data_IF_097499658170
#
_entry.id   IF_097499658170
#
_cell.length_a   1.000
_cell.length_b   1.000
_cell.length_c   1.000
_cell.angle_alpha   90.00
_cell.angle_beta   90.00
_cell.angle_gamma   90.00
#
_symmetry.space_group_name_H-M   'P 1'
#
loop_
_entity.id
_entity.type
_entity.pdbx_description
1 polymer ?
#
# COMPACT_ATOMS: atom_id res chain seq x y z
N UNK A 1 18.35 32.77 -0.09
CA UNK A 1 18.60 32.14 0.67
C UNK A 1 17.39 32.36 2.04
N UNK A 2 16.71 33.81 2.26
CA UNK A 2 15.53 34.47 2.46
C UNK A 2 14.39 33.37 2.02
N UNK A 3 14.61 33.84 0.70
CA UNK A 3 12.83 33.90 -0.25
C UNK A 3 13.14 31.95 -0.19
N UNK A 4 14.07 31.29 -0.30
CA UNK A 4 13.47 30.01 -0.16
C UNK A 4 13.00 29.41 0.71
N UNK A 5 14.03 29.56 2.24
CA UNK A 5 13.14 29.33 3.26
C UNK A 5 12.04 29.98 3.72
N UNK A 6 11.42 30.58 3.37
CA UNK A 6 10.14 31.11 3.36
C UNK A 6 9.05 30.17 2.37
N UNK A 7 9.71 29.91 1.13
CA UNK A 7 8.39 29.05 0.30
C UNK A 7 8.48 27.56 0.43
N UNK A 8 9.79 27.04 1.61
CA UNK A 8 9.74 25.83 2.19
C UNK A 8 8.73 25.82 3.24
N UNK A 9 8.43 26.80 3.72
CA UNK A 9 7.69 26.91 5.00
C UNK A 9 6.38 26.74 4.43
N UNK A 10 6.04 28.10 3.66
CA UNK A 10 5.01 27.66 3.26
C UNK A 10 4.30 26.39 2.36
N UNK A 11 5.09 25.82 1.54
CA UNK A 11 4.97 24.63 0.94
C UNK A 11 4.54 23.85 2.29
N UNK A 12 5.68 23.26 3.32
CA UNK A 12 5.27 22.90 4.49
C UNK A 12 4.03 23.01 5.43
N UNK A 13 3.48 24.19 5.53
CA UNK A 13 2.79 24.67 5.71
C UNK A 13 0.97 24.08 5.33
N UNK A 14 1.51 24.02 4.15
CA UNK A 14 0.01 23.80 3.05
C UNK A 14 0.33 22.09 2.90
N UNK A 15 1.32 21.69 2.91
CA UNK A 15 0.78 19.90 3.11
C UNK A 15 0.62 19.96 4.66
N UNK A 16 1.10 20.06 5.54
CA UNK A 16 0.21 19.87 7.00
C UNK A 16 -0.85 20.08 7.06
N UNK A 17 -1.80 20.99 6.51
CA UNK A 17 -3.09 21.62 6.28
C UNK A 17 -3.80 20.20 5.39
N UNK A 18 -3.41 19.65 4.47
CA UNK A 18 -4.02 18.58 3.53
C UNK A 18 -3.56 17.58 4.26
N UNK A 19 -2.81 17.22 4.95
CA UNK A 19 -2.47 15.94 5.84
C UNK A 19 -3.47 15.68 7.00
N UNK A 20 -3.97 17.29 7.49
CA UNK A 20 -4.77 17.14 8.50
C UNK A 20 -6.07 16.80 8.02
N UNK A 21 -6.48 17.99 6.68
CA UNK A 21 -7.37 17.10 6.63
C UNK A 21 -8.05 16.17 5.96
N UNK A 22 -6.98 15.68 4.99
CA UNK A 22 -7.59 14.21 4.92
C UNK A 22 -7.78 13.31 5.74
N UNK A 23 -6.51 13.08 7.22
CA UNK A 23 -7.41 12.66 8.30
C UNK A 23 -8.69 12.97 8.91
N UNK A 24 -9.10 13.89 9.18
CA UNK A 24 -10.28 14.18 9.50
C UNK A 24 -11.49 13.66 8.65
N UNK A 25 -10.85 13.68 7.49
CA UNK A 25 -11.93 12.77 6.84
C UNK A 25 -11.81 11.42 6.47
N UNK A 26 -10.39 10.70 6.90
CA UNK A 26 -10.43 9.40 6.78
C UNK A 26 -11.20 9.12 8.33
N UNK A 27 -10.99 9.93 9.51
CA UNK A 27 -11.34 9.37 10.60
C UNK A 27 -12.95 9.72 10.80
N UNK A 28 -13.54 10.47 10.15
CA UNK A 28 -15.19 10.45 10.45
C UNK A 28 -15.54 9.13 9.26
N UNK A 29 -14.89 9.19 8.46
CA UNK A 29 -15.03 7.70 7.41
C UNK A 29 -15.75 6.98 8.10
N UNK A 30 -14.40 6.20 8.74
CA UNK A 30 -14.01 4.97 9.03
C UNK A 30 -14.64 5.17 10.85
N UNK A 31 -14.94 5.85 11.94
CA UNK A 31 -15.78 6.17 13.39
C UNK A 31 -17.16 6.14 13.55
N UNK A 32 -16.90 6.52 12.20
CA UNK A 32 -18.51 7.45 11.92
C UNK A 32 -19.54 6.64 10.64
N UNK A 33 -18.79 6.65 9.34
CA UNK A 33 -19.94 6.52 8.59
C UNK A 33 -19.73 4.83 8.16
N UNK A 34 -18.61 4.38 8.64
CA UNK A 34 -18.70 3.00 7.98
C UNK A 34 -19.51 1.74 9.40
N UNK A 35 -19.41 2.55 10.81
CA UNK A 35 -20.31 1.52 11.51
C UNK A 35 -21.73 2.24 11.33
N UNK A 36 -21.92 3.21 11.44
CA UNK A 36 -23.42 3.48 10.60
C UNK A 36 -24.41 2.26 9.93
N UNK A 37 -23.48 3.03 8.48
CA UNK A 37 -23.94 1.87 7.39
C UNK A 37 -23.89 0.91 6.94
N UNK A 38 -22.57 0.37 7.29
CA UNK A 38 -22.31 -1.15 7.05
C UNK A 38 -22.32 -2.28 8.22
N UNK A 39 -22.76 -1.76 9.47
CA UNK A 39 -22.84 -2.58 10.90
C UNK A 39 -21.11 -2.33 11.55
N UNK A 40 -21.25 -3.36 12.44
CA UNK A 40 -20.04 -3.60 13.35
C UNK A 40 -19.20 -5.10 12.29
N UNK A 41 -20.00 -5.93 12.10
CA UNK A 41 -19.56 -6.87 11.20
C UNK A 41 -18.39 -6.81 10.06
N UNK A 42 -19.59 -6.24 8.86
CA UNK A 42 -18.89 -5.43 7.60
C UNK A 42 -17.72 -4.84 7.95
N UNK A 43 -17.83 -3.91 9.10
CA UNK A 43 -16.41 -2.46 9.14
C UNK A 43 -15.69 -3.70 9.75
N UNK A 44 -15.33 -4.56 10.70
CA UNK A 44 -14.51 -5.46 11.17
C UNK A 44 -14.09 -6.34 10.17
N UNK A 45 -14.78 -6.92 9.05
CA UNK A 45 -13.99 -7.74 7.82
C UNK A 45 -13.07 -6.14 6.67
N UNK A 46 -13.52 -4.94 6.61
CA UNK A 46 -12.78 -3.89 5.96
C UNK A 46 -11.34 -4.07 7.04
N UNK A 47 -11.59 -4.10 7.97
CA UNK A 47 -10.37 -3.43 9.13
C UNK A 47 -9.22 -4.48 8.75
N UNK A 48 -9.89 -5.90 8.96
CA UNK A 48 -9.40 -6.97 8.50
C UNK A 48 -8.61 -7.13 7.57
N UNK A 49 -9.19 -7.05 6.31
CA UNK A 49 -8.50 -7.30 5.24
C UNK A 49 -7.88 -6.30 4.74
N UNK A 50 -7.93 -4.70 5.14
CA UNK A 50 -6.45 -3.93 4.88
C UNK A 50 -5.42 -4.09 6.02
N UNK A 51 -5.54 -4.40 6.91
CA UNK A 51 -4.64 -4.54 8.32
C UNK A 51 -3.86 -5.96 7.59
N UNK A 52 -4.39 -6.75 7.15
CA UNK A 52 -3.43 -8.04 6.97
C UNK A 52 -3.20 -7.58 5.35
N UNK A 53 -3.52 -7.23 4.55
CA UNK A 53 -2.82 -7.23 3.59
C UNK A 53 -1.87 -5.42 3.87
N UNK A 54 -1.49 -5.43 4.19
CA UNK A 54 -0.77 -4.15 4.96
C UNK A 54 0.42 -4.67 5.99
N UNK A 55 0.18 -6.27 6.39
CA UNK A 55 1.16 -6.72 6.22
C UNK A 55 2.11 -7.47 5.55
N UNK A 56 1.13 -8.13 4.85
CA UNK A 56 1.69 -8.66 3.33
C UNK A 56 2.33 -7.80 2.34
N UNK A 57 2.08 -6.71 2.27
CA UNK A 57 2.36 -5.46 1.41
C UNK A 57 4.02 -5.55 1.33
N UNK A 58 4.87 -5.50 2.15
CA UNK A 58 5.87 -5.43 2.36
C UNK A 58 6.70 -6.61 1.93
N UNK A 59 6.34 -7.58 2.23
CA UNK A 59 6.90 -9.33 1.75
C UNK A 59 6.52 -9.02 -0.04
N UNK A 60 5.63 -8.80 -0.61
CA UNK A 60 5.90 -8.45 -2.28
C UNK A 60 6.04 -7.52 -2.43
N UNK A 61 6.51 -7.01 -2.13
CA UNK A 61 7.65 -5.64 -2.59
C UNK A 61 8.41 -5.54 -2.57
N UNK A 62 9.29 -6.42 -1.26
CA UNK A 62 10.42 -7.04 -0.93
C UNK A 62 11.37 -5.87 -0.87
N UNK A 63 11.25 -5.11 -0.32
CA UNK A 63 11.88 -3.43 -0.52
C UNK A 63 12.40 -2.23 -1.75
N UNK A 64 11.92 -3.31 -2.55
CA UNK A 64 11.99 -2.13 -4.11
C UNK A 64 11.91 -1.09 -3.94
N UNK A 65 10.50 -0.43 -3.44
CA UNK A 65 10.11 1.05 -3.23
C UNK A 65 11.52 1.71 -3.06
N UNK A 66 11.73 1.17 -1.61
CA UNK A 66 13.55 1.54 -1.02
C UNK A 66 14.56 1.38 -2.36
N UNK A 67 14.73 0.53 -2.51
CA UNK A 67 15.52 0.18 -3.81
C UNK A 67 15.64 1.28 -4.87
N UNK A 68 14.57 1.43 -5.45
CA UNK A 68 14.16 2.40 -6.47
C UNK A 68 14.84 4.15 -5.76
N UNK A 69 14.14 4.14 -4.57
CA UNK A 69 14.62 5.87 -4.17
C UNK A 69 16.17 6.41 -4.12
N UNK A 70 16.81 4.99 -3.51
CA UNK A 70 18.48 4.75 -3.29
C UNK A 70 19.46 4.33 -4.47
N UNK A 71 18.24 3.79 -6.02
CA UNK A 71 18.91 3.55 -6.29
C UNK A 71 19.46 4.20 -8.28
N UNK A 72 17.95 4.87 -7.85
CA UNK A 72 17.77 4.98 -9.33
C UNK A 72 18.48 6.23 -9.67
N UNK A 73 18.74 6.67 -8.90
CA UNK A 73 19.97 8.02 -9.61
C UNK A 73 21.11 7.76 -9.94
N UNK A 74 21.61 6.79 -9.18
CA UNK A 74 22.92 6.22 -10.11
C UNK A 74 22.76 5.95 -10.98
N UNK A 75 21.52 5.16 -11.80
CA UNK A 75 21.71 4.98 -12.85
C UNK A 75 21.90 5.50 -14.15
N UNK A 76 22.39 5.89 -15.23
CA UNK A 76 22.70 6.50 -16.31
C UNK A 76 21.23 6.35 -16.74
N UNK A 77 20.98 7.60 -17.90
CA UNK A 77 19.55 7.98 -18.22
C UNK A 77 18.86 6.50 -19.39
N UNK A 78 20.20 6.09 -19.92
CA UNK A 78 19.71 5.18 -20.40
C UNK A 78 19.34 3.77 -20.32
N UNK A 79 19.53 3.68 -19.09
CA UNK A 79 19.44 2.35 -18.31
C UNK A 79 18.37 2.62 -17.09
N UNK A 80 17.96 3.26 -17.14
CA UNK A 80 16.76 3.96 -16.07
C UNK A 80 15.55 3.33 -16.22
N UNK A 81 15.15 2.81 -17.69
CA UNK A 81 13.52 2.27 -18.21
C UNK A 81 14.11 0.81 -17.92
N UNK A 82 15.28 -0.47 -18.28
CA UNK A 82 15.66 -1.31 -18.17
C UNK A 82 15.35 -1.93 -16.85
N UNK A 83 16.15 -0.69 -15.53
CA UNK A 83 15.70 -1.08 -14.41
C UNK A 83 14.56 -0.91 -14.13
N UNK A 84 13.78 0.10 -14.06
CA UNK A 84 12.43 0.13 -13.83
C UNK A 84 11.34 -1.33 -13.89
N UNK A 85 11.83 -1.42 -15.19
CA UNK A 85 11.39 -2.44 -16.15
C UNK A 85 11.73 -4.03 -15.64
N UNK A 86 12.67 -4.30 -14.75
CA UNK A 86 13.35 -5.00 -14.28
C UNK A 86 12.12 -5.19 -12.83
N UNK A 87 12.60 -3.77 -11.36
CA UNK A 87 12.16 -3.46 -10.80
C UNK A 87 10.35 -3.83 -10.42
N UNK A 88 9.71 -3.84 -11.64
CA UNK A 88 8.08 -3.72 -11.59
C UNK A 88 8.36 -5.77 -11.70
N UNK A 89 9.23 -6.05 -12.35
CA UNK A 89 9.07 -7.88 -12.67
C UNK A 89 9.24 -8.80 -11.36
N UNK A 90 9.99 -8.14 -10.79
CA UNK A 90 10.26 -9.08 -9.17
C UNK A 90 9.16 -9.37 -8.31
N UNK A 91 8.12 -8.33 -8.17
CA UNK A 91 7.05 -8.43 -7.19
C UNK A 91 6.14 -10.22 -7.74
N UNK A 92 6.29 -9.99 -8.77
CA UNK A 92 5.59 -11.31 -9.55
C UNK A 92 6.27 -12.83 -9.43
N UNK A 93 7.32 -12.81 -8.93
CA UNK A 93 8.30 -13.91 -8.77
C UNK A 93 7.80 -13.88 -7.62
N UNK A 94 7.19 -13.46 -6.45
CA UNK A 94 6.82 -13.35 -4.89
C UNK A 94 5.19 -13.57 -4.90
N UNK A 95 4.55 -13.06 -5.67
CA UNK A 95 3.21 -13.43 -6.16
C UNK A 95 2.69 -14.20 -6.43
N UNK A 96 3.09 -14.61 -7.17
CA UNK A 96 2.78 -16.46 -7.87
C UNK A 96 3.23 -17.37 -6.82
N UNK A 97 4.06 -17.48 -6.20
CA UNK A 97 4.10 -18.87 -4.77
C UNK A 97 3.04 -18.19 -3.93
N UNK A 98 3.06 -16.96 -3.66
CA UNK A 98 2.07 -16.71 -2.28
C UNK A 98 0.63 -16.92 -3.11
N UNK A 99 0.81 -16.56 -3.59
CA UNK A 99 -0.94 -17.02 -4.53
C UNK A 99 -1.67 -18.08 -4.63
N UNK A 100 -0.78 -19.39 -5.26
CA UNK A 100 -0.71 -20.70 -5.05
C UNK A 100 -0.62 -21.02 -3.83
N UNK A 101 0.05 -20.81 -2.74
CA UNK A 101 0.12 -20.74 -0.96
C UNK A 101 -1.06 -20.22 -0.70
N UNK A 102 -1.42 -19.57 -1.04
CA UNK A 102 -2.89 -18.90 -0.60
C UNK A 102 -4.26 -19.48 -0.98
N UNK A 103 -4.46 -20.07 -2.18
CA UNK A 103 -5.27 -21.44 -3.13
C UNK A 103 -5.21 -22.78 -2.22
N UNK A 104 -3.83 -22.99 -2.20
CA UNK A 104 -3.93 -24.63 -1.26
C UNK A 104 -3.94 -24.51 -0.24
N UNK A 105 -3.64 -23.58 0.88
CA UNK A 105 -3.90 -23.58 2.20
C UNK A 105 -5.01 -22.80 2.33
N UNK A 106 -5.87 -22.29 1.70
CA UNK A 106 -7.49 -21.26 1.97
C UNK A 106 -8.17 -21.79 2.95
N UNK A 107 -8.33 -23.23 2.92
CA UNK A 107 -9.61 -23.37 4.24
C UNK A 107 -8.72 -23.62 5.54
N UNK A 108 -7.50 -23.90 5.64
CA UNK A 108 -7.06 -23.91 6.44
C UNK A 108 -6.81 -22.98 7.11
N UNK A 109 -5.85 -21.66 6.38
CA UNK A 109 -6.40 -20.10 6.90
C UNK A 109 -7.38 -20.06 7.63
N UNK A 110 -8.47 -19.82 6.36
CA UNK A 110 -10.00 -19.44 6.80
C UNK A 110 -10.73 -20.27 8.25
N UNK A 111 -10.60 -21.41 8.16
CA UNK A 111 -10.56 -21.81 9.77
C UNK A 111 -10.11 -21.88 10.77
N UNK A 112 -8.61 -21.05 10.98
CA UNK A 112 -8.34 -20.03 11.85
C UNK A 112 -9.15 -18.84 11.93
N UNK A 113 -9.13 -18.18 11.52
CA UNK A 113 -9.32 -16.90 11.33
C UNK A 113 -10.61 -16.55 10.91
N UNK A 114 -11.42 -17.14 10.65
CA UNK A 114 -12.97 -17.39 10.83
C UNK A 114 -13.68 -17.77 11.94
N UNK A 115 -13.33 -17.70 12.84
CA UNK A 115 -13.70 -18.46 14.38
C UNK A 115 -14.88 -17.42 15.02
N UNK A 116 -14.23 -15.96 14.71
CA UNK A 116 -14.59 -15.00 15.01
C UNK A 116 -15.66 -14.19 14.31
N UNK A 117 -15.49 -14.69 13.43
CA UNK A 117 -16.10 -13.53 12.13
C UNK A 117 -16.41 -14.37 10.84
N UNK A 118 -17.82 -15.40 10.28
CA UNK A 118 -17.47 -16.19 9.28
C UNK A 118 -17.82 -15.79 8.24
N UNK A 119 -17.80 -14.25 7.94
CA UNK A 119 -17.48 -13.49 6.33
C UNK A 119 -16.59 -13.59 6.10
N UNK A 120 -15.74 -13.39 6.53
CA UNK A 120 -14.17 -13.48 6.33
C UNK A 120 -13.92 -14.35 5.40
N UNK A 121 -14.15 -15.76 5.83
CA UNK A 121 -14.18 -17.05 4.61
C UNK A 121 -14.38 -16.63 3.55
N UNK A 122 -15.41 -15.88 2.67
CA UNK A 122 -16.04 -15.68 1.59
C UNK A 122 -15.10 -14.56 0.95
N UNK A 123 -14.20 -13.74 2.17
CA UNK A 123 -13.50 -12.58 1.43
C UNK A 123 -11.75 -12.93 1.57
N UNK A 124 -11.52 -13.97 2.03
CA UNK A 124 -9.94 -14.06 1.89
C UNK A 124 -9.31 -13.97 1.10
N UNK A 125 -9.53 -14.42 -0.16
CA UNK A 125 -8.54 -14.00 -1.13
C UNK A 125 -8.60 -12.30 -1.78
N UNK A 126 -9.34 -11.81 -1.54
CA UNK A 126 -9.33 -9.83 -1.43
C UNK A 126 -8.01 -9.22 -0.52
N UNK A 127 -7.84 -10.55 0.12
CA UNK A 127 -6.11 -10.14 1.11
C UNK A 127 -5.21 -9.97 0.32
N UNK A 128 -5.23 -10.72 -0.63
CA UNK A 128 -4.30 -11.45 -1.62
C UNK A 128 -4.04 -10.17 -2.47
N UNK A 129 -5.28 -9.97 -3.28
CA UNK A 129 -5.69 -8.73 -4.44
C UNK A 129 -5.24 -7.63 -3.78
N UNK A 130 -4.98 -6.88 -2.71
CA UNK A 130 -5.25 -5.94 -2.24
C UNK A 130 -3.96 -5.85 -1.94
N UNK A 131 -3.54 -6.40 -1.09
CA UNK A 131 -1.94 -6.68 -1.08
C UNK A 131 -1.02 -6.54 -2.05
N UNK A 132 -1.46 -7.16 -3.15
CA UNK A 132 -0.65 -6.87 -4.70
C UNK A 132 -1.11 -5.35 -5.08
N UNK A 133 -2.32 -4.76 -5.14
CA UNK A 133 -2.39 -3.66 -5.48
C UNK A 133 -1.86 -2.70 -4.50
N UNK A 134 -1.30 -2.61 -3.45
CA UNK A 134 -0.94 -1.29 -2.20
C UNK A 134 0.66 -1.50 -2.95
N UNK A 135 0.99 -2.92 -2.89
CA UNK A 135 2.79 -3.10 -3.18
C UNK A 135 2.76 -2.04 -4.68
N UNK A 136 2.08 -2.61 -5.50
CA UNK A 136 2.69 -2.15 -7.08
C UNK A 136 2.25 -0.64 -7.20
N UNK A 137 0.89 0.34 -6.13
CA UNK A 137 0.73 1.58 -5.66
C UNK A 137 2.03 1.80 -5.73
N UNK A 138 3.03 1.26 -4.37
CA UNK A 138 3.95 1.77 -3.56
C UNK A 138 5.27 1.82 -4.77
N UNK A 139 5.94 1.23 -5.97
CA UNK A 139 7.17 1.09 -6.47
C UNK A 139 6.33 2.03 -7.23
N UNK A 140 4.96 2.51 -8.13
CA UNK A 140 4.91 3.60 -8.52
C UNK A 140 4.88 4.67 -8.06
N UNK A 141 4.81 5.19 -7.09
CA UNK A 141 4.68 5.78 -5.99
C UNK A 141 5.91 6.31 -5.60
N UNK A 142 7.03 5.59 -5.72
CA UNK A 142 8.44 5.65 -5.29
C UNK A 142 9.21 6.18 -6.73
N UNK A 143 8.45 5.23 -7.97
CA UNK A 143 8.92 5.89 -9.00
C UNK A 143 8.80 7.28 -9.57
N UNK A 144 7.15 7.67 -9.21
CA UNK A 144 6.92 9.13 -9.53
C UNK A 144 7.75 10.03 -8.89
N UNK A 145 8.02 9.84 -7.35
CA UNK A 145 8.53 10.31 -6.31
C UNK A 145 9.87 10.57 -6.66
N UNK A 146 10.88 9.80 -7.48
CA UNK A 146 12.06 9.83 -8.23
C UNK A 146 12.27 10.80 -9.26
N UNK A 147 10.94 10.81 -10.01
CA UNK A 147 11.43 11.50 -11.41
C UNK A 147 10.89 12.71 -11.26
N UNK A 148 9.94 13.03 -10.77
CA UNK A 148 9.51 14.26 -9.90
C UNK A 148 10.47 14.90 -8.71
N UNK A 149 10.91 15.63 -9.27
CA UNK A 149 12.65 16.16 -8.43
C UNK A 149 11.04 17.17 -7.71
N UNK A 150 10.80 16.99 -6.61
CA UNK A 150 10.08 17.54 -5.52
C UNK A 150 11.01 18.31 -5.19
N UNK A 151 10.69 19.62 -5.91
CA UNK A 151 11.78 20.96 -5.47
C UNK A 151 11.12 20.91 -4.28
#
# INVERSE_FOLDING_TARGET
MFVEMNQLTVQSAKNLVTIVIAFLIGAINTLILYPYFFGAEKQGLVVFLLSTSNLLMPLIGFGISQTIIKFYSSYPENQKQSFLSFVVIIPLIIIIPLSLLSIIFHDFIASLISLKNPIIYDYLWVVVLIAISTSYFEIFYSWARVNFKTV
#
